data_IF_278632168282
#
_entry.id   IF_278632168282
#
_cell.length_a   1.000
_cell.length_b   1.000
_cell.length_c   1.000
_cell.angle_alpha   90.00
_cell.angle_beta   90.00
_cell.angle_gamma   90.00
#
_symmetry.space_group_name_H-M   'P 1'
#
loop_
_entity.id
_entity.type
_entity.pdbx_description
1 polymer ?
#
# COMPACT_ATOMS: atom_id res chain seq x y z
N UNK A 1 4.76 -1.97 -17.40
CA UNK A 1 4.51 -1.76 -15.25
C UNK A 1 5.57 -1.25 -15.30
N UNK A 2 5.67 0.10 -14.66
CA UNK A 2 6.66 0.80 -13.89
C UNK A 2 7.38 1.09 -12.76
N UNK A 3 6.06 0.55 -11.67
CA UNK A 3 6.40 0.48 -10.68
C UNK A 3 6.31 -1.40 -10.09
N UNK A 4 7.14 -0.88 -9.02
CA UNK A 4 7.10 -3.00 -8.47
C UNK A 4 5.97 -3.35 -8.32
N UNK A 5 6.00 -5.26 -8.16
CA UNK A 5 4.94 -5.78 -7.52
C UNK A 5 4.69 -5.45 -6.19
N UNK A 6 6.13 -5.47 -5.27
CA UNK A 6 6.19 -4.88 -4.09
C UNK A 6 6.19 -3.26 -3.65
N UNK A 7 5.78 -2.71 -4.60
CA UNK A 7 5.38 -1.03 -4.62
C UNK A 7 3.73 -1.83 -4.95
N UNK A 8 3.55 -2.04 -5.51
CA UNK A 8 1.70 -1.56 -5.81
C UNK A 8 1.18 -2.79 -4.62
N UNK A 9 1.75 -3.36 -3.92
CA UNK A 9 0.79 -3.86 -2.97
C UNK A 9 1.25 -3.07 -1.47
N UNK A 10 2.54 -2.51 -1.54
CA UNK A 10 2.51 -1.45 -0.68
C UNK A 10 1.24 -0.48 -0.76
N UNK A 11 1.44 0.01 -1.90
CA UNK A 11 -0.12 1.46 -2.22
C UNK A 11 -1.16 0.30 -1.63
N UNK A 12 -1.40 -0.47 -2.35
CA UNK A 12 -2.51 -1.51 -1.45
C UNK A 12 -3.25 -1.58 -0.19
N UNK A 13 -1.96 -2.19 0.58
CA UNK A 13 -2.03 -2.25 2.22
C UNK A 13 -2.42 -0.43 2.77
N UNK A 14 -1.60 0.21 2.59
CA UNK A 14 -1.65 1.33 3.03
C UNK A 14 -3.25 1.83 2.84
N UNK A 15 -3.99 1.94 1.87
CA UNK A 15 -5.33 2.12 1.31
C UNK A 15 -6.45 1.55 1.58
N UNK A 16 -5.71 0.10 2.03
CA UNK A 16 -6.59 -1.02 2.40
C UNK A 16 -7.10 -0.62 3.98
N UNK A 17 -5.66 -0.16 4.73
CA UNK A 17 -5.64 -0.03 6.00
C UNK A 17 -6.76 1.24 6.48
N UNK A 18 -6.10 2.44 5.86
CA UNK A 18 -7.09 3.87 5.60
C UNK A 18 -8.89 3.58 5.83
N UNK A 19 -9.13 2.53 4.64
CA UNK A 19 -10.17 1.99 4.49
C UNK A 19 -11.05 0.77 5.31
N UNK A 20 -10.10 0.38 6.35
CA UNK A 20 -10.58 -0.30 7.05
C UNK A 20 -10.85 -1.64 6.25
N UNK A 21 -10.44 -2.06 5.16
CA UNK A 21 -10.56 -3.39 4.23
C UNK A 21 -9.96 -4.30 4.70
N UNK A 22 -10.89 -5.56 5.87
CA UNK A 22 -9.77 -6.61 6.97
C UNK A 22 -9.56 -7.16 5.21
N UNK A 23 -10.53 -7.90 4.67
CA UNK A 23 -10.48 -8.85 3.45
C UNK A 23 -9.01 -8.40 2.83
N UNK A 24 -9.03 -7.07 2.31
CA UNK A 24 -8.01 -6.61 1.75
C UNK A 24 -6.54 -6.72 1.88
N UNK A 25 -6.58 -6.14 3.42
CA UNK A 25 -5.35 -6.50 4.58
C UNK A 25 -4.72 -7.75 4.37
N UNK A 26 -5.89 -8.42 4.57
CA UNK A 26 -5.54 -9.79 4.62
C UNK A 26 -4.48 -10.51 3.40
N UNK A 27 -5.52 -10.14 2.58
CA UNK A 27 -5.06 -11.33 1.28
C UNK A 27 -4.06 -10.25 0.35
N UNK A 28 -3.49 -9.01 0.34
CA UNK A 28 -2.32 -7.84 -0.19
C UNK A 28 -1.69 -8.14 1.07
N UNK A 29 -1.67 -8.25 2.15
CA UNK A 29 -0.52 -8.49 3.37
C UNK A 29 0.21 -9.51 2.95
N UNK A 30 -0.58 -10.88 2.91
CA UNK A 30 0.35 -12.05 2.25
C UNK A 30 0.53 -11.76 1.33
N UNK A 31 0.71 -11.09 0.14
CA UNK A 31 1.38 -11.22 -0.83
C UNK A 31 2.42 -9.94 -0.76
N UNK A 32 2.03 -8.67 -0.26
CA UNK A 32 3.82 -7.95 0.12
C UNK A 32 4.88 -8.47 1.47
N UNK A 33 4.25 -9.41 2.26
CA UNK A 33 5.15 -10.25 2.69
C UNK A 33 6.10 -11.72 2.08
N UNK A 34 5.36 -11.65 1.20
CA UNK A 34 5.92 -12.65 0.08
C UNK A 34 7.22 -11.87 -0.75
N UNK A 35 7.00 -10.59 -1.43
CA UNK A 35 7.82 -9.68 -1.99
C UNK A 35 8.89 -9.12 -0.98
N UNK A 36 8.33 -8.84 0.16
CA UNK A 36 9.65 -8.31 1.22
C UNK A 36 10.30 -8.78 1.97
N UNK A 37 9.60 -10.23 2.28
CA UNK A 37 10.52 -11.03 3.13
C UNK A 37 10.23 -10.42 4.91
N UNK A 38 9.52 -9.29 4.75
CA UNK A 38 9.22 -8.55 6.29
C UNK A 38 8.32 -8.70 6.62
N UNK A 39 7.25 -9.42 7.68
CA UNK A 39 6.26 -9.41 8.10
C UNK A 39 6.07 -8.32 8.88
N UNK A 40 7.02 -7.98 9.98
CA UNK A 40 6.93 -6.62 10.53
C UNK A 40 6.22 -5.36 10.29
N UNK A 41 7.13 -5.11 8.77
CA UNK A 41 6.74 -4.49 7.79
C UNK A 41 5.34 -4.06 7.33
N UNK A 42 4.61 -5.07 7.04
CA UNK A 42 3.44 -5.47 6.65
C UNK A 42 2.90 -5.35 8.28
N UNK A 43 2.79 -5.68 8.88
CA UNK A 43 1.66 -5.24 10.28
C UNK A 43 2.11 -3.83 10.59
N UNK A 44 3.04 -3.25 10.67
CA UNK A 44 3.04 -1.72 10.97
C UNK A 44 2.26 -1.07 9.71
N UNK A 45 2.68 -1.17 8.52
CA UNK A 45 1.78 -0.59 7.36
C UNK A 45 0.03 -1.34 7.53
N UNK A 46 -0.29 -1.64 7.85
CA UNK A 46 -2.03 -2.62 8.28
C UNK A 46 -2.34 -1.54 9.13
N UNK A 47 -1.27 -0.90 10.30
CA UNK A 47 -1.97 -0.29 11.49
C UNK A 47 -1.91 1.46 10.33
N UNK A 48 -0.32 1.69 10.77
CA UNK A 48 -0.42 3.04 10.43
C UNK A 48 0.91 2.79 9.49
N UNK A 49 1.34 3.54 8.55
CA UNK A 49 2.20 3.53 7.29
C UNK A 49 3.32 4.31 8.19
N UNK A 50 2.86 5.20 8.89
CA UNK A 50 3.94 6.49 9.91
C UNK A 50 4.66 5.46 10.32
N UNK A 51 4.15 4.32 11.35
CA UNK A 51 4.85 3.56 12.29
C UNK A 51 6.18 2.83 11.44
N UNK A 52 5.62 2.74 10.19
CA UNK A 52 6.63 1.79 9.95
C UNK A 52 7.96 2.45 8.81
N UNK A 53 8.60 4.04 9.05
CA UNK A 53 9.27 4.88 8.33
C UNK A 53 10.19 4.32 8.46
N UNK A 54 10.94 3.32 9.85
CA UNK A 54 12.03 3.19 10.24
C UNK A 54 12.41 1.62 9.25
N UNK A 55 11.36 1.37 8.73
CA UNK A 55 11.49 0.09 8.09
C UNK A 55 11.57 0.27 6.25
N UNK A 56 11.50 1.45 6.00
CA UNK A 56 10.92 2.11 4.66
C UNK A 56 12.38 2.83 4.02
N UNK A 57 12.39 3.03 3.22
CA UNK A 57 13.32 3.98 2.50
C UNK A 57 12.51 5.11 2.09
N UNK A 58 13.19 5.81 1.99
CA UNK A 58 12.63 7.39 1.99
C UNK A 58 12.00 7.80 0.57
N UNK A 59 11.92 6.67 -0.24
CA UNK A 59 11.08 6.88 -2.06
C UNK A 59 10.38 5.51 -1.56
N UNK A 60 9.92 4.58 -1.11
CA UNK A 60 8.78 3.74 -0.41
C UNK A 60 8.17 4.52 0.49
N UNK A 61 8.71 5.22 2.02
CA UNK A 61 7.71 6.20 2.67
C UNK A 61 6.96 7.31 1.81
N UNK A 62 7.73 8.27 0.26
CA UNK A 62 7.18 8.94 -0.22
C UNK A 62 5.79 8.56 -0.94
N UNK A 63 5.96 7.00 -1.23
CA UNK A 63 5.05 6.15 -1.83
C UNK A 63 3.83 5.78 -1.18
N UNK A 64 3.76 5.57 0.48
CA UNK A 64 2.94 5.37 0.97
C UNK A 64 2.54 6.50 1.55
N UNK A 65 3.17 7.70 1.54
CA UNK A 65 2.72 9.04 1.87
C UNK A 65 1.25 9.87 0.68
N UNK A 66 1.85 9.63 -0.49
CA UNK A 66 0.90 9.69 -1.93
C UNK A 66 -0.15 9.13 -1.77
N UNK A 67 -0.13 7.54 -1.25
CA UNK A 67 -1.35 7.01 -1.58
C UNK A 67 -2.01 7.49 0.02
N UNK A 68 -1.72 8.20 0.83
CA UNK A 68 -2.60 8.10 1.97
C UNK A 68 -3.76 9.69 1.13
N UNK A 69 -2.93 10.42 0.57
CA UNK A 69 -3.55 11.75 0.16
C UNK A 69 -4.39 11.89 -0.85
N UNK A 70 -4.04 10.12 -2.03
CA UNK A 70 -5.30 9.92 -2.92
C UNK A 70 -6.46 9.26 -2.12
N UNK A 71 -6.14 8.61 -0.86
CA UNK A 71 -7.09 8.12 -0.66
C UNK A 71 -7.95 9.33 0.56
N UNK A 72 -7.41 10.20 1.38
CA UNK A 72 -7.81 11.07 2.29
C UNK A 72 -8.65 12.25 1.83
N UNK A 73 -7.24 12.81 1.23
CA UNK A 73 -7.27 14.43 0.76
C UNK A 73 -7.21 14.22 -0.80
N UNK A 74 -7.83 13.49 -1.75
CA UNK A 74 -7.32 13.59 -3.20
C UNK A 74 -7.66 14.85 -3.91
N UNK A 75 -8.72 16.03 -2.78
CA UNK A 75 -8.60 17.56 -3.23
C UNK A 75 -7.71 18.24 -3.05
N UNK A 76 -6.86 17.97 -2.45
CA UNK A 76 -5.77 19.05 -1.81
C UNK A 76 -4.53 18.36 -2.49
N UNK A 77 -4.72 17.59 -3.21
CA UNK A 77 -3.06 16.74 -4.19
C UNK A 77 -3.36 18.25 -5.10
N UNK A 78 -1.96 19.41 -4.74
CA UNK A 78 -1.37 19.64 -6.31
C UNK A 78 0.06 19.49 -6.21
N UNK A 79 1.15 20.66 -7.14
CA UNK A 79 1.94 19.98 -7.61
C UNK A 79 3.16 20.09 -6.55
N UNK A 80 3.04 19.62 -5.39
CA UNK A 80 3.33 19.78 -3.89
C UNK A 80 4.05 18.13 -3.44
N UNK A 81 2.56 17.60 -3.83
CA UNK A 81 2.77 16.62 -3.80
C UNK A 81 3.25 14.97 -4.83
N UNK A 82 3.12 16.10 -6.14
CA UNK A 82 3.85 15.10 -7.12
C UNK A 82 5.78 15.55 -7.00
N UNK A 83 5.84 16.55 -6.73
CA UNK A 83 7.33 17.25 -6.27
C UNK A 83 7.74 16.44 -5.43
N UNK A 84 7.13 15.49 -4.69
CA UNK A 84 7.72 15.00 -3.30
C UNK A 84 7.93 13.87 -3.70
N UNK A 85 7.05 13.55 -4.89
CA UNK A 85 7.74 11.53 -5.73
C UNK A 85 8.74 11.95 -6.16
N UNK A 86 9.03 13.05 -7.00
CA UNK A 86 10.00 13.37 -8.08
C UNK A 86 11.24 13.89 -7.12
N UNK A 87 10.97 13.95 -6.16
CA UNK A 87 12.37 14.61 -5.44
C UNK A 87 12.70 12.76 -4.64
N UNK A 88 11.90 12.19 -4.41
CA UNK A 88 12.21 10.73 -3.91
C UNK A 88 12.57 9.42 -4.77
N UNK A 89 12.64 10.15 -6.33
CA UNK A 89 13.02 9.24 -7.40
C UNK A 89 12.40 8.49 -8.52
N UNK A 90 10.78 9.22 -8.38
CA UNK A 90 9.64 8.63 -9.40
C UNK A 90 9.73 9.36 -10.39
N UNK A 91 9.66 8.85 -11.76
CA UNK A 91 9.59 9.64 -12.72
C UNK A 91 7.70 9.60 -13.02
N UNK A 92 7.49 10.26 -14.20
CA UNK A 92 6.04 10.67 -14.52
C UNK A 92 5.03 9.26 -14.70
N UNK A 93 5.66 8.65 -15.18
CA UNK A 93 4.59 7.19 -15.72
C UNK A 93 5.05 6.52 -14.01
N UNK A 94 5.49 6.38 -13.41
CA UNK A 94 5.60 5.51 -12.34
C UNK A 94 4.67 6.94 -11.54
N UNK A 95 4.47 7.35 -11.15
CA UNK A 95 4.02 9.10 -10.31
C UNK A 95 1.81 8.49 -10.86
N UNK A 96 2.10 8.41 -12.33
CA UNK A 96 0.56 8.45 -13.31
C UNK A 96 0.07 6.70 -12.67
N UNK A 97 0.94 5.57 -12.64
CA UNK A 97 1.01 4.59 -12.22
C UNK A 97 0.29 4.19 -10.53
N UNK A 98 1.54 5.04 -10.16
CA UNK A 98 0.84 4.81 -8.87
C UNK A 98 -0.42 5.53 -8.48
N UNK A 99 -1.17 6.86 -8.87
CA UNK A 99 -2.11 7.14 -8.82
C UNK A 99 -2.94 6.42 -9.55
N UNK A 100 -3.13 5.32 -10.51
CA UNK A 100 -4.14 4.56 -11.05
C UNK A 100 -4.59 3.29 -9.97
N UNK A 101 -2.71 2.80 -9.41
CA UNK A 101 -2.86 1.61 -8.65
C UNK A 101 -3.97 2.26 -7.18
N UNK A 102 -3.61 3.54 -6.64
CA UNK A 102 -4.27 4.02 -5.54
C UNK A 102 -5.92 4.29 -5.46
N UNK A 103 -6.27 4.43 -6.94
CA UNK A 103 -7.45 4.52 -7.51
C UNK A 103 -8.36 3.70 -7.31
N UNK A 104 -7.34 1.84 -8.00
CA UNK A 104 -7.87 1.00 -7.94
C UNK A 104 -8.26 0.26 -6.48
N UNK A 105 -7.58 -0.01 -5.71
CA UNK A 105 -7.51 0.15 -4.52
C UNK A 105 -8.65 0.63 -3.65
N UNK A 106 -8.71 2.41 -4.13
CA UNK A 106 -10.00 2.74 -3.81
C UNK A 106 -11.56 2.01 -3.91
N UNK A 107 -11.59 2.03 -5.17
CA UNK A 107 -12.59 1.29 -5.76
C UNK A 107 -12.72 -0.32 -5.23
N UNK A 108 -11.87 -1.07 -5.48
CA UNK A 108 -12.41 -2.44 -4.75
C UNK A 108 -12.40 -2.75 -3.43
N UNK A 109 -11.86 -1.62 -2.02
CA UNK A 109 -11.96 -1.64 -0.80
C UNK A 109 -13.45 -1.18 -1.04
N UNK A 110 -14.10 -0.55 -1.52
CA UNK A 110 -15.15 -0.10 -1.23
C UNK A 110 -16.48 -1.40 -1.77
N UNK A 111 -16.42 -1.71 -3.43
CA UNK A 111 -17.18 -2.95 -3.67
C UNK A 111 -17.06 -4.08 -1.93
N UNK A 112 -15.52 -4.38 -2.02
CA UNK A 112 -15.25 -5.60 -1.55
C UNK A 112 -16.03 -5.82 0.05
N UNK A 113 -16.02 -4.33 0.61
CA UNK A 113 -16.56 -3.96 1.99
C UNK A 113 -17.72 -4.40 2.12
N UNK A 114 -18.44 -4.27 1.05
CA UNK A 114 -20.16 -3.71 0.82
C UNK A 114 -20.52 -5.98 0.74
N UNK A 115 -20.07 -6.32 -0.19
CA UNK A 115 -20.31 -7.91 0.34
C UNK A 115 -19.23 -9.08 1.28
N UNK A 116 -18.58 -8.14 1.99
CA UNK A 116 -17.72 -8.87 3.14
C UNK A 116 -17.53 -10.03 3.07
N UNK A 117 -16.57 -10.55 2.10
CA UNK A 117 -16.07 -11.72 1.70
C UNK A 117 -15.04 -12.08 2.85
N UNK A 118 -15.12 -14.03 2.90
CA UNK A 118 -14.09 -13.86 4.26
C UNK A 118 -12.70 -14.44 3.59
N UNK A 119 -11.77 -14.07 4.16
CA UNK A 119 -10.39 -14.24 3.48
C UNK A 119 -10.04 -15.70 3.95
N UNK A 120 -9.55 -16.30 2.91
CA UNK A 120 -8.63 -17.77 3.25
C UNK A 120 -7.88 -17.89 4.72
N UNK A 121 -7.95 -18.46 5.61
CA UNK A 121 -7.87 -18.41 6.67
C UNK A 121 -5.77 -18.90 6.68
N UNK A 122 -5.30 -19.34 5.78
CA UNK A 122 -4.04 -19.39 5.02
C UNK A 122 -3.73 -18.23 4.79
N UNK A 123 -3.89 -17.14 4.57
CA UNK A 123 -3.48 -15.67 3.78
C UNK A 123 -2.84 -14.86 5.55
N UNK A 124 -3.68 -15.41 6.63
CA UNK A 124 -3.34 -14.55 7.87
C UNK A 124 -1.43 -15.14 8.42
N UNK A 125 -1.50 -16.40 8.23
CA UNK A 125 -0.19 -17.10 8.44
C UNK A 125 0.72 -17.60 7.52
N UNK A 126 0.39 -17.17 6.23
CA UNK A 126 1.35 -17.39 4.82
C UNK A 126 2.46 -16.44 5.25
N UNK A 127 3.88 -16.59 4.35
CA UNK A 127 4.39 -15.39 4.25
C UNK A 127 5.22 -14.93 5.82
N UNK A 128 4.88 -15.59 6.88
CA UNK A 128 5.49 -15.26 8.13
C UNK A 128 6.29 -15.59 8.56
N UNK A 129 6.69 -17.03 8.48
CA UNK A 129 8.20 -17.70 8.65
C UNK A 129 9.09 -17.30 7.68
N UNK A 130 10.07 -17.03 7.85
CA UNK A 130 10.97 -16.71 7.08
C UNK A 130 12.33 -16.99 7.88
N UNK A 131 12.73 -18.37 7.57
CA UNK A 131 13.92 -18.77 8.04
C UNK A 131 15.29 -17.96 7.49
N UNK A 132 16.08 -16.95 8.09
CA UNK A 132 16.75 -16.20 8.14
C UNK A 132 18.10 -16.84 7.73
#
# INVERSE_FOLDING_TARGET
CYLTNADKEMIGEVVSSINCCSYCLTTHGDALRGYTKNPMLVDKLCYNFRSAKDLLTEKQYALCEYAWYVTKHADEIDETQIENLRKAGFNDHEILEAAFVAGFFNYTNRWVSTIAPVANPGHFSHNRNFEG
#
